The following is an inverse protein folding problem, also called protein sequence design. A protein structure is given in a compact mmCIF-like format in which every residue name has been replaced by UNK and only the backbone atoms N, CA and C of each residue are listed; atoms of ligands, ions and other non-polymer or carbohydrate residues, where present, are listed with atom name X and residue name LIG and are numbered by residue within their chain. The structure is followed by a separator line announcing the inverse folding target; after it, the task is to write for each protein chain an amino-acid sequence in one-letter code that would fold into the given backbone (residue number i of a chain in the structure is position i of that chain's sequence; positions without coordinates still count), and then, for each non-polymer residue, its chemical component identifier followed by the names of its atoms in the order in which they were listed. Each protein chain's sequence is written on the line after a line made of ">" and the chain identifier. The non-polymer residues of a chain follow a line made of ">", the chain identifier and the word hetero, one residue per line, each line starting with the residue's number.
data_IF_304439954290
#
_entry.id   IF_304439954290
#
_cell.length_a   1.000
_cell.length_b   1.000
_cell.length_c   1.000
_cell.angle_alpha   90.00
_cell.angle_beta   90.00
_cell.angle_gamma   90.00
#
_symmetry.space_group_name_H-M   'P 1'
#
loop_
_entity.id
_entity.type
_entity.pdbx_description
1 polymer ?
#
# COMPACT_ATOMS: atom_id res chain seq x y z
N UNK A 1 23.61 -19.14 -18.12
CA UNK A 1 22.15 -20.62 -17.16
C UNK A 1 21.36 -19.53 -16.32
N UNK A 2 20.11 -19.31 -16.42
CA UNK A 2 19.33 -19.00 -15.41
C UNK A 2 18.86 -20.41 -14.48
N UNK A 3 19.46 -19.78 -13.22
CA UNK A 3 19.55 -20.95 -12.31
C UNK A 3 17.38 -21.16 -12.06
N UNK A 4 17.05 -21.82 -12.16
CA UNK A 4 15.61 -22.41 -12.22
C UNK A 4 15.72 -22.41 -10.60
N UNK A 5 14.78 -21.43 -9.87
CA UNK A 5 14.52 -21.33 -8.50
C UNK A 5 13.75 -22.58 -8.29
N UNK A 6 14.02 -23.47 -8.01
CA UNK A 6 13.44 -24.73 -7.55
C UNK A 6 12.10 -24.37 -5.91
N UNK A 7 10.96 -23.62 -6.79
CA UNK A 7 10.31 -23.37 -6.01
C UNK A 7 9.75 -23.96 -5.25
N UNK A 8 10.23 -24.42 -3.40
CA UNK A 8 9.29 -25.32 -2.82
C UNK A 8 8.11 -24.81 -2.71
N UNK A 9 7.47 -26.30 -2.74
CA UNK A 9 5.40 -25.64 -2.20
C UNK A 9 5.88 -24.67 -1.31
N UNK A 10 5.07 -23.52 -0.92
CA UNK A 10 5.13 -22.55 -0.11
C UNK A 10 4.70 -23.82 0.95
N UNK A 11 5.53 -23.62 2.30
CA UNK A 11 4.59 -24.70 3.50
C UNK A 11 2.80 -24.59 3.88
N UNK A 12 2.38 -23.38 3.38
CA UNK A 12 0.99 -22.69 3.45
C UNK A 12 0.10 -22.99 2.28
N UNK A 13 0.33 -23.71 1.06
CA UNK A 13 -0.11 -23.66 0.21
C UNK A 13 -1.56 -25.35 0.23
N UNK A 14 -0.86 -26.10 0.96
CA UNK A 14 -2.23 -27.26 1.61
C UNK A 14 -2.81 -26.39 2.40
N UNK A 15 -2.43 -25.43 3.12
CA UNK A 15 -3.20 -25.29 4.53
C UNK A 15 -4.01 -24.13 3.68
N UNK A 16 -3.59 -23.24 2.69
CA UNK A 16 -4.77 -21.84 2.29
C UNK A 16 -5.70 -23.07 1.22
N UNK A 17 -5.79 -24.04 0.29
CA UNK A 17 -6.44 -24.63 -0.21
C UNK A 17 -7.70 -25.52 0.90
N UNK A 18 -7.40 -26.29 2.09
CA UNK A 18 -8.32 -27.09 2.53
C UNK A 18 -8.99 -25.99 3.73
N UNK A 19 -8.99 -24.66 4.28
CA UNK A 19 -9.77 -23.57 4.56
C UNK A 19 -11.01 -24.17 4.16
N UNK A 20 -11.72 -23.52 5.14
CA UNK A 20 -13.15 -23.18 4.51
C UNK A 20 -13.67 -21.70 3.84
N UNK A 21 -14.13 -21.96 2.29
CA UNK A 21 -14.11 -20.85 1.60
C UNK A 21 -15.30 -20.21 1.58
N UNK A 22 -15.87 -19.18 1.99
CA UNK A 22 -17.24 -18.14 2.16
C UNK A 22 -17.83 -18.37 0.49
N UNK A 23 -19.06 -17.55 0.31
CA UNK A 23 -19.24 -17.30 -1.22
C UNK A 23 -18.27 -15.82 -1.48
N UNK A 24 -17.79 -14.96 -0.98
CA UNK A 24 -16.83 -13.73 -1.43
C UNK A 24 -15.81 -14.18 -1.90
N UNK A 25 -15.18 -15.25 -1.06
CA UNK A 25 -13.83 -16.13 -1.57
C UNK A 25 -14.27 -16.71 -3.09
N UNK A 26 -15.56 -17.69 -3.20
CA UNK A 26 -15.73 -18.24 -4.49
C UNK A 26 -15.63 -16.83 -5.54
N UNK A 27 -16.98 -15.86 -5.16
CA UNK A 27 -16.84 -14.86 -6.25
C UNK A 27 -15.76 -14.18 -6.74
N UNK A 28 -15.00 -13.77 -5.57
CA UNK A 28 -13.86 -13.21 -6.17
C UNK A 28 -12.87 -14.20 -7.12
N UNK A 29 -12.62 -15.34 -6.48
CA UNK A 29 -11.67 -16.50 -7.38
C UNK A 29 -12.05 -16.43 -8.74
N UNK A 30 -13.93 -16.42 -8.73
CA UNK A 30 -14.31 -16.83 -10.31
C UNK A 30 -14.21 -15.35 -10.99
N UNK A 31 -14.52 -14.18 -10.42
CA UNK A 31 -14.25 -13.03 -11.29
C UNK A 31 -12.81 -12.65 -11.76
N UNK A 32 -11.98 -12.70 -10.66
CA UNK A 32 -10.46 -13.10 -11.20
C UNK A 32 -9.98 -13.82 -12.31
N UNK A 33 -10.91 -15.27 -12.20
CA UNK A 33 -9.99 -16.26 -13.25
C UNK A 33 -10.91 -15.48 -14.40
N UNK A 34 -12.38 -15.01 -14.34
CA UNK A 34 -12.85 -14.86 -15.44
C UNK A 34 -12.19 -13.54 -16.42
N UNK A 35 -11.39 -12.18 -15.18
CA UNK A 35 -11.10 -11.38 -16.02
C UNK A 35 -9.73 -11.65 -16.88
N UNK A 36 -9.15 -12.62 -15.96
CA UNK A 36 -7.53 -13.69 -16.59
C UNK A 36 -8.36 -14.10 -18.24
N UNK A 37 -8.86 -14.92 -17.61
CA UNK A 37 -9.69 -15.65 -19.19
C UNK A 37 -9.55 -14.51 -20.50
N UNK A 38 -10.66 -13.38 -20.01
CA UNK A 38 -11.03 -12.74 -21.12
C UNK A 38 -9.74 -11.96 -21.30
N UNK A 39 -8.61 -11.42 -20.64
CA UNK A 39 -7.31 -11.02 -21.37
C UNK A 39 -6.62 -11.87 -21.72
N UNK A 40 -6.84 -13.14 -22.05
CA UNK A 40 -6.52 -13.99 -22.92
C UNK A 40 -6.33 -13.79 -24.59
N UNK A 41 -7.88 -13.05 -24.45
CA UNK A 41 -8.66 -13.06 -25.60
C UNK A 41 -8.09 -11.46 -26.46
N UNK A 42 -6.58 -11.11 -25.83
CA UNK A 42 -6.84 -9.50 -26.32
C UNK A 42 -6.01 -9.54 -27.92
N UNK A 43 -5.11 -11.20 -28.01
CA UNK A 43 -4.54 -10.96 -29.39
C UNK A 43 -5.75 -10.63 -30.44
N UNK A 44 -7.03 -11.63 -30.27
CA UNK A 44 -7.81 -12.05 -31.25
C UNK A 44 -8.59 -10.98 -31.33
N UNK A 45 -8.84 -10.02 -30.68
CA UNK A 45 -9.50 -8.43 -30.48
C UNK A 45 -9.11 -7.19 -30.85
N UNK A 46 -7.97 -7.56 -31.30
CA UNK A 46 -7.54 -6.22 -30.78
C UNK A 46 -7.52 -5.12 -31.56
N UNK A 47 -7.77 -4.22 -31.52
CA UNK A 47 -7.92 -2.53 -32.44
C UNK A 47 -6.94 -1.45 -32.09
N UNK A 48 -6.85 -0.34 -32.18
CA UNK A 48 -6.51 0.82 -31.74
C UNK A 48 -7.93 1.27 -31.10
N UNK A 49 -8.86 1.55 -31.48
CA UNK A 49 -10.16 1.86 -29.93
C UNK A 49 -10.15 1.57 -29.24
N UNK A 50 -10.50 -0.03 -29.34
CA UNK A 50 -10.23 -0.74 -28.13
C UNK A 50 -8.92 -0.53 -26.74
N UNK A 51 -7.89 -0.35 -27.66
CA UNK A 51 -6.75 -0.07 -27.00
C UNK A 51 -6.79 1.18 -26.28
N UNK A 52 -6.74 1.97 -26.90
CA UNK A 52 -7.06 3.46 -26.55
C UNK A 52 -7.98 3.94 -25.36
N UNK A 53 -9.41 2.93 -25.33
CA UNK A 53 -10.43 3.09 -24.37
C UNK A 53 -9.63 2.20 -23.06
N UNK A 54 -9.26 1.27 -22.89
CA UNK A 54 -8.75 0.64 -21.93
C UNK A 54 -7.30 1.04 -21.61
N UNK A 55 -6.85 2.06 -22.38
CA UNK A 55 -5.38 3.43 -21.61
C UNK A 55 -6.08 4.21 -21.19
N UNK A 56 -7.22 5.12 -21.72
CA UNK A 56 -7.91 5.61 -20.99
C UNK A 56 -9.10 5.08 -19.80
N UNK A 57 -9.27 4.07 -19.60
CA UNK A 57 -9.90 3.70 -18.30
C UNK A 57 -8.89 3.23 -17.39
N UNK A 58 -7.77 2.70 -18.04
CA UNK A 58 -6.72 2.64 -17.13
C UNK A 58 -6.28 3.73 -15.89
N UNK A 59 -5.94 4.78 -17.11
CA UNK A 59 -5.58 6.29 -16.13
C UNK A 59 -6.74 6.41 -15.52
N UNK A 60 -8.05 6.58 -16.03
CA UNK A 60 -9.01 7.05 -15.04
C UNK A 60 -9.53 6.08 -13.68
N UNK A 61 -9.05 4.58 -13.78
CA UNK A 61 -9.75 3.93 -12.91
C UNK A 61 -8.32 3.97 -11.72
N UNK A 62 -7.00 4.04 -12.41
CA UNK A 62 -5.60 3.49 -11.76
C UNK A 62 -5.51 5.13 -11.01
N UNK A 63 -5.07 6.24 -12.14
CA UNK A 63 -4.79 7.45 -11.37
C UNK A 63 -5.54 8.20 -10.66
N UNK A 64 -6.40 8.62 -11.19
CA UNK A 64 -7.84 9.26 -10.67
C UNK A 64 -8.21 8.53 -9.49
N UNK A 65 -8.85 6.68 -9.75
CA UNK A 65 -9.85 5.98 -8.71
C UNK A 65 -8.86 5.60 -7.52
N UNK A 66 -7.93 5.17 -8.01
CA UNK A 66 -7.20 4.02 -6.86
C UNK A 66 -5.91 5.24 -6.27
N UNK A 67 -5.11 6.09 -6.78
CA UNK A 67 -3.96 6.37 -6.71
C UNK A 67 -4.24 7.72 -6.03
N UNK A 68 -5.06 8.95 -6.33
CA UNK A 68 -5.66 10.00 -6.66
C UNK A 68 -6.65 9.88 -4.77
N UNK A 69 -7.89 9.08 -5.47
CA UNK A 69 -9.20 9.27 -4.61
C UNK A 69 -8.78 8.06 -3.14
N UNK A 70 -9.20 6.96 -3.47
CA UNK A 70 -8.96 5.42 -2.50
C UNK A 70 -7.76 5.62 -1.59
N UNK A 71 -6.82 5.64 -2.34
CA UNK A 71 -5.01 6.04 -1.60
C UNK A 71 -5.40 7.03 -0.56
N UNK A 72 -4.48 8.75 -1.45
CA UNK A 72 -3.93 9.67 -1.08
C UNK A 72 -4.96 10.38 -0.73
N UNK A 73 -6.50 10.97 -0.97
CA UNK A 73 -7.28 12.06 -0.74
C UNK A 73 -7.95 10.61 0.54
N UNK A 74 -8.92 9.53 0.19
CA UNK A 74 -10.30 8.99 1.32
C UNK A 74 -9.13 8.29 2.26
N UNK A 75 -8.32 7.58 2.19
CA UNK A 75 -7.63 6.85 3.18
C UNK A 75 -5.96 7.89 3.78
N UNK A 76 -5.97 8.78 3.28
CA UNK A 76 -4.39 9.39 4.13
C UNK A 76 -5.27 10.72 4.50
N UNK A 77 -6.01 10.94 3.95
CA UNK A 77 -6.34 12.87 3.77
C UNK A 77 -5.29 13.40 3.43
N UNK A 78 -4.86 13.69 2.71
CA UNK A 78 -3.07 14.10 2.30
C UNK A 78 -3.84 15.58 1.27
N UNK A 79 -4.79 15.94 1.35
CA UNK A 79 -5.24 17.35 0.75
C UNK A 79 -7.32 17.19 1.09
N UNK A 80 -7.36 18.27 0.56
CA UNK A 80 -8.90 18.49 0.74
C UNK A 80 -9.05 18.98 -0.55
N UNK A 81 -10.66 18.35 -1.57
CA UNK A 81 -10.99 18.89 -2.35
C UNK A 81 -12.73 18.90 -2.03
N UNK A 82 -13.44 20.10 -3.11
CA UNK A 82 -14.83 19.80 -3.31
C UNK A 82 -15.07 18.31 -2.97
N UNK A 83 -17.11 18.50 -2.62
CA UNK A 83 -17.37 17.18 -2.36
C UNK A 83 -17.71 16.46 -3.67
N UNK A 84 -18.19 17.36 -4.88
CA UNK A 84 -18.44 17.00 -5.94
C UNK A 84 -17.31 15.91 -6.56
N UNK A 85 -16.39 16.82 -6.60
CA UNK A 85 -14.88 16.21 -7.05
C UNK A 85 -14.36 14.67 -6.34
N UNK A 86 -14.84 14.73 -5.45
CA UNK A 86 -14.16 13.57 -4.15
C UNK A 86 -15.46 12.36 -4.59
N UNK A 87 -16.22 12.55 -4.65
CA UNK A 87 -17.37 11.71 -5.10
C UNK A 87 -16.79 10.74 -6.73
N UNK A 88 -16.64 11.85 -7.59
CA UNK A 88 -16.29 11.80 -8.96
C UNK A 88 -15.46 10.66 -9.13
N UNK A 89 -13.96 11.20 -8.30
CA UNK A 89 -12.72 10.16 -8.40
C UNK A 89 -13.45 8.76 -7.46
N UNK A 90 -13.48 9.07 -6.25
CA UNK A 90 -14.03 8.04 -5.84
C UNK A 90 -15.18 7.36 -6.92
N UNK A 91 -16.36 7.40 -7.45
CA UNK A 91 -16.35 6.42 -8.73
C UNK A 91 -15.68 5.71 -9.94
N UNK A 92 -14.78 6.75 -10.28
CA UNK A 92 -13.95 6.15 -10.69
C UNK A 92 -12.84 4.69 -10.53
N UNK A 93 -12.95 4.83 -8.72
CA UNK A 93 -11.98 3.60 -7.70
C UNK A 93 -12.57 2.63 -7.99
N UNK A 94 -14.32 2.71 -8.21
CA UNK A 94 -15.32 2.03 -7.85
C UNK A 94 -15.22 0.94 -9.57
N UNK A 95 -14.80 1.76 -10.47
CA UNK A 95 -14.59 1.13 -11.97
C UNK A 95 -13.37 0.28 -11.99
N UNK A 96 -12.12 0.17 -10.68
CA UNK A 96 -11.01 -0.41 -11.41
C UNK A 96 -11.74 -1.58 -10.61
N UNK A 97 -12.37 -1.84 -10.16
CA UNK A 97 -12.93 -2.94 -9.75
C UNK A 97 -12.10 -4.01 -8.40
N UNK A 98 -11.67 -3.08 -7.17
CA UNK A 98 -11.13 -3.64 -6.51
C UNK A 98 -11.54 -3.45 -5.35
N UNK A 99 -13.03 -3.66 -5.27
CA UNK A 99 -14.14 -3.69 -3.94
C UNK A 99 -14.70 -1.65 -3.82
N UNK A 100 -15.58 -1.54 -2.94
CA UNK A 100 -16.40 -0.25 -3.11
C UNK A 100 -15.25 0.30 -2.02
N UNK A 101 -15.58 1.57 -2.25
CA UNK A 101 -14.42 2.38 -1.54
C UNK A 101 -14.50 2.48 0.19
N UNK A 102 -15.62 1.56 1.21
CA UNK A 102 -15.47 1.61 1.88
C UNK A 102 -14.70 0.15 2.46
N UNK A 103 -15.11 -0.12 1.95
CA UNK A 103 -13.94 -1.78 1.69
C UNK A 103 -12.47 -1.43 1.73
N UNK A 104 -12.14 -1.13 0.56
CA UNK A 104 -10.71 -0.59 -0.01
C UNK A 104 -10.04 0.19 0.95
N UNK A 105 -10.56 1.29 1.35
CA UNK A 105 -9.80 2.55 2.40
C UNK A 105 -9.77 1.58 3.56
N UNK A 106 -11.01 0.61 4.44
CA UNK A 106 -10.63 0.21 6.05
C UNK A 106 -9.53 -0.72 5.57
N UNK A 107 -9.77 -1.66 4.43
CA UNK A 107 -8.38 -2.62 4.29
C UNK A 107 -7.21 -1.93 4.18
N UNK A 108 -6.35 -1.00 3.78
CA UNK A 108 -5.65 -0.16 3.62
C UNK A 108 -5.28 0.72 4.78
N UNK A 109 -6.10 1.02 5.29
CA UNK A 109 -6.44 2.01 6.64
C UNK A 109 -5.24 0.51 7.76
N UNK A 110 -6.02 -0.05 7.72
CA UNK A 110 -5.67 -1.16 8.58
C UNK A 110 -4.12 -1.94 8.14
N UNK A 111 -3.93 -1.96 7.16
CA UNK A 111 -2.49 -2.18 6.64
C UNK A 111 -1.66 -1.01 7.14
N UNK A 112 -1.89 0.21 7.02
CA UNK A 112 -1.00 1.08 7.61
C UNK A 112 -0.75 1.30 9.19
N UNK A 113 -1.75 0.68 9.72
CA UNK A 113 -1.86 0.38 11.44
C UNK A 113 -1.18 -0.57 12.03
N UNK A 114 -0.83 -1.55 10.83
CA UNK A 114 -0.58 -2.97 11.75
C UNK A 114 0.17 -3.64 10.60
N UNK A 115 1.05 -2.35 10.03
CA UNK A 115 2.09 -2.86 8.89
C UNK A 115 2.96 -4.21 8.96
N UNK A 116 2.99 -4.98 8.44
CA UNK A 116 4.20 -6.04 8.26
C UNK A 116 4.07 -7.05 9.48
N UNK A 117 3.10 -6.79 10.31
CA UNK A 117 2.38 -7.88 11.22
C UNK A 117 1.43 -8.72 10.94
N UNK A 118 0.35 -10.01 11.74
CA UNK A 118 -0.29 -10.60 11.38
C UNK A 118 -1.61 -9.90 11.58
N UNK A 119 -1.44 -8.42 11.61
CA UNK A 119 -3.03 -7.86 11.50
C UNK A 119 -3.07 -7.19 10.38
N UNK A 120 -2.01 -7.36 9.58
CA UNK A 120 -2.24 -6.84 8.21
C UNK A 120 -2.60 -7.69 7.51
N UNK A 121 -3.74 -6.87 6.57
CA UNK A 121 -4.73 -8.06 6.01
C UNK A 121 -3.99 -8.74 4.70
N UNK A 122 -3.26 -8.27 4.11
CA UNK A 122 -1.94 -9.14 3.45
C UNK A 122 -0.85 -8.80 3.47
N UNK A 123 -0.21 -9.20 4.93
CA UNK A 123 0.88 -8.79 5.37
C UNK A 123 2.08 -9.76 4.30
N UNK A 124 3.10 -9.08 4.07
CA UNK A 124 4.70 -9.84 3.12
C UNK A 124 5.15 -10.94 4.07
N UNK A 125 4.71 -10.68 5.49
CA UNK A 125 5.13 -12.05 6.60
C UNK A 125 4.52 -13.02 5.83
N UNK A 126 3.10 -13.19 5.43
CA UNK A 126 2.60 -14.67 4.94
C UNK A 126 2.95 -14.73 3.30
N UNK A 127 4.29 -14.17 2.66
CA UNK A 127 4.84 -14.84 1.80
C UNK A 127 4.21 -13.94 0.28
N UNK A 128 5.49 -13.82 -0.57
CA UNK A 128 5.13 -13.13 -1.89
C UNK A 128 3.55 -13.23 -2.38
N UNK A 129 3.49 -14.26 -2.87
CA UNK A 129 2.07 -14.87 -3.05
C UNK A 129 1.26 -14.75 -2.84
N UNK A 130 0.97 -14.36 -0.77
CA UNK A 130 -0.06 -13.86 -0.52
C UNK A 130 -0.55 -12.59 -0.63
N UNK A 131 0.81 -11.61 -0.08
CA UNK A 131 0.49 -10.01 -0.49
C UNK A 131 0.01 -9.80 -1.95
N UNK A 132 0.31 -10.70 -2.73
CA UNK A 132 0.20 -10.42 -4.39
C UNK A 132 -1.37 -10.58 -4.50
N UNK A 133 -1.46 -11.86 -4.10
CA UNK A 133 -3.10 -12.21 -4.81
C UNK A 133 -4.05 -13.22 -3.75
N UNK A 134 -3.14 -14.06 -2.80
CA UNK A 134 -3.88 -15.39 -2.01
C UNK A 134 -4.85 -14.63 -1.16
N UNK A 135 -4.36 -13.27 -0.42
CA UNK A 135 -4.89 -12.59 0.66
C UNK A 135 -6.62 -12.13 0.14
N UNK A 136 -6.83 -12.09 -0.94
CA UNK A 136 -8.12 -11.47 -1.54
C UNK A 136 -9.13 -12.68 -1.31
N UNK A 137 -8.81 -13.87 -1.65
CA UNK A 137 -9.78 -15.42 -1.27
C UNK A 137 -9.66 -15.56 -0.02
N UNK A 138 -9.21 -15.06 1.41
CA UNK A 138 -9.04 -15.18 2.47
C UNK A 138 -9.71 -14.22 3.57
N UNK A 139 -11.23 -14.16 2.97
CA UNK A 139 -12.19 -13.03 3.75
C UNK A 139 -11.72 -12.94 5.25
N UNK A 140 -12.28 -14.24 5.82
CA UNK A 140 -12.86 -14.96 6.60
C UNK A 140 -11.10 -14.51 7.67
N UNK A 141 -10.39 -14.55 7.36
CA UNK A 141 -9.20 -14.30 7.70
C UNK A 141 -8.98 -12.83 7.75
N UNK A 142 -9.07 -12.35 6.98
CA UNK A 142 -9.18 -11.23 7.26
C UNK A 142 -10.22 -10.56 8.35
N UNK A 143 -11.54 -10.75 8.20
CA UNK A 143 -12.57 -10.30 9.01
C UNK A 143 -12.07 -11.05 9.97
N UNK A 144 -11.29 -12.23 10.84
CA UNK A 144 -10.78 -12.43 12.05
C UNK A 144 -9.65 -11.88 12.47
N UNK A 145 -9.01 -11.27 11.74
CA UNK A 145 -7.58 -10.20 11.91
C UNK A 145 -7.90 -8.89 12.15
N UNK A 146 -8.72 -8.53 11.59
CA UNK A 146 -9.46 -6.84 11.25
C UNK A 146 -10.50 -6.23 12.22
N UNK A 147 -10.96 -7.49 12.76
CA UNK A 147 -12.52 -7.26 13.72
C UNK A 147 -13.55 -6.68 12.42
N UNK A 148 -14.55 -5.64 13.13
CA UNK A 148 -15.03 -4.89 12.66
C UNK A 148 -15.03 -3.70 12.36
N UNK A 149 -14.93 -3.14 10.95
CA UNK A 149 -14.41 -2.02 10.18
C UNK A 149 -14.86 -0.50 11.23
N UNK A 150 -14.05 -0.20 12.24
CA UNK A 150 -14.35 1.13 12.75
C UNK A 150 -13.38 1.87 12.57
N UNK A 151 -12.76 1.76 11.60
CA UNK A 151 -11.64 2.85 11.36
C UNK A 151 -11.90 3.68 9.94
N UNK A 152 -13.37 2.96 9.37
CA UNK A 152 -13.84 4.38 8.21
C UNK A 152 -15.17 4.81 8.51
N UNK A 153 -15.77 5.02 9.69
CA UNK A 153 -17.02 5.56 10.07
C UNK A 153 -17.18 7.08 9.48
N UNK A 154 -16.23 7.44 9.06
CA UNK A 154 -16.26 8.96 7.91
C UNK A 154 -16.90 8.50 6.78
N UNK A 155 -16.31 7.40 6.32
CA UNK A 155 -17.63 6.95 5.08
C UNK A 155 -18.71 6.26 5.30
N UNK A 156 -18.93 5.62 5.91
CA UNK A 156 -20.08 5.29 6.47
C UNK A 156 -21.06 5.65 6.42
N UNK A 157 -21.06 7.17 6.94
CA UNK A 157 -21.75 8.34 7.70
C UNK A 157 -22.51 8.66 6.19
N UNK A 158 -21.73 8.84 4.98
CA UNK A 158 -22.22 9.17 3.45
C UNK A 158 -22.85 8.26 2.80
N UNK A 159 -24.26 8.77 2.50
CA UNK A 159 -25.06 8.36 1.48
C UNK A 159 -24.06 7.86 0.24
N UNK A 160 -23.84 8.61 -0.27
CA UNK A 160 -22.98 8.37 -1.21
C UNK A 160 -22.12 6.67 -1.10
N UNK A 161 -21.29 7.28 0.08
CA UNK A 161 -20.59 5.70 0.26
C UNK A 161 -21.35 4.59 -0.11
N UNK A 162 -22.16 4.39 0.83
CA UNK A 162 -23.30 3.28 0.93
C UNK A 162 -24.20 3.11 -0.30
N UNK A 163 -24.63 3.77 -1.17
CA UNK A 163 -25.22 3.41 -2.34
C UNK A 163 -23.49 2.96 -3.22
N UNK A 164 -22.69 3.19 -3.07
CA UNK A 164 -21.92 2.79 -4.04
C UNK A 164 -21.33 1.11 -3.44
N UNK A 165 -21.47 1.28 -2.57
CA UNK A 165 -21.36 -0.33 -1.59
C UNK A 165 -22.18 -1.27 -1.96
N UNK A 166 -23.41 -0.68 -1.94
CA UNK A 166 -25.03 -1.18 -2.14
C UNK A 166 -25.01 -1.82 -3.54
N UNK A 167 -24.80 -1.11 -4.46
CA UNK A 167 -24.85 -1.15 -5.72
C UNK A 167 -23.63 -1.51 -6.73
N UNK A 168 -22.32 -1.69 -5.90
CA UNK A 168 -21.01 -2.12 -6.55
C UNK A 168 -21.14 -3.04 -7.64
N UNK A 169 -21.77 -4.06 -7.98
CA UNK A 169 -21.80 -4.90 -9.09
C UNK A 169 -22.64 -4.54 -10.12
N UNK A 170 -23.86 -3.44 -9.96
CA UNK A 170 -24.50 -2.95 -10.80
C UNK A 170 -23.35 -1.89 -11.83
N UNK A 171 -22.50 -1.10 -11.32
CA UNK A 171 -22.26 -0.30 -11.39
C UNK A 171 -20.63 -0.81 -12.76
N UNK A 172 -20.24 -2.24 -12.22
CA UNK A 172 -19.27 -3.24 -12.84
C UNK A 172 -20.21 -3.47 -14.20
N UNK A 173 -20.84 -4.19 -14.02
CA UNK A 173 -22.22 -4.92 -15.13
C UNK A 173 -22.69 -3.56 -16.28
N UNK A 174 -22.92 -2.56 -15.62
CA UNK A 174 -23.00 -1.32 -16.43
C UNK A 174 -21.81 -0.66 -17.05
N UNK A 175 -20.79 -0.68 -16.61
CA UNK A 175 -19.72 -0.49 -17.72
C UNK A 175 -19.21 -1.77 -18.71
N UNK A 176 -19.14 -2.79 -18.37
CA UNK A 176 -19.07 -3.71 -19.43
C UNK A 176 -20.67 -4.22 -20.13
N UNK A 177 -21.96 -3.31 -19.82
CA UNK A 177 -22.77 -3.09 -21.08
C UNK A 177 -22.77 -2.18 -22.13
N UNK A 178 -21.76 -0.99 -21.34
CA UNK A 178 -21.63 0.32 -21.89
C UNK A 178 -20.96 0.07 -22.91
N UNK A 179 -19.81 -0.49 -22.27
CA UNK A 179 -18.41 -0.64 -23.68
C UNK A 179 -19.09 -1.68 -24.84
N UNK A 180 -19.98 -2.84 -24.41
CA UNK A 180 -20.30 -3.95 -25.12
C UNK A 180 -21.10 -3.13 -26.58
N UNK A 181 -21.90 -1.96 -25.72
CA UNK A 181 -22.97 -1.35 -26.77
C UNK A 181 -21.96 -0.51 -27.38
N UNK A 182 -21.04 0.45 -27.31
CA UNK A 182 -19.86 0.97 -28.07
C UNK A 182 -19.01 0.53 -28.79
N UNK A 183 -18.51 -0.44 -28.73
CA UNK A 183 -17.49 -1.13 -29.16
C UNK A 183 -17.28 -2.60 -29.51
N UNK A 184 -18.55 -3.71 -28.69
CA UNK A 184 -18.32 -4.99 -29.06
C UNK A 184 -17.65 -5.61 -27.69
N UNK A 185 -17.02 -7.16 -28.28
CA UNK A 185 -16.71 -7.94 -28.03
C UNK A 185 -15.14 -7.42 -27.64
N UNK A 186 -14.50 -6.89 -28.81
CA UNK A 186 -12.66 -5.81 -28.60
C UNK A 186 -13.01 -4.98 -27.09
N UNK A 187 -14.11 -4.23 -26.81
CA UNK A 187 -14.34 -3.35 -25.65
C UNK A 187 -14.21 -4.31 -24.47
N UNK A 188 -15.07 -5.06 -24.42
CA UNK A 188 -15.26 -5.71 -23.44
C UNK A 188 -13.82 -6.45 -23.71
N UNK A 189 -13.20 -7.05 -23.84
CA UNK A 189 -11.47 -7.77 -24.11
C UNK A 189 -10.60 -7.04 -23.46
N UNK A 190 -10.34 -5.46 -24.01
CA UNK A 190 -9.36 -4.80 -23.86
C UNK A 190 -9.97 -4.03 -22.53
N UNK A 191 -11.09 -3.35 -22.41
CA UNK A 191 -11.85 -2.04 -21.34
C UNK A 191 -11.61 -2.85 -19.98
N UNK A 192 -12.41 -4.31 -20.01
CA UNK A 192 -12.67 -5.73 -18.83
C UNK A 192 -11.52 -6.39 -18.58
N UNK A 193 -10.80 -6.85 -19.39
CA UNK A 193 -10.43 -8.20 -19.62
C UNK A 193 -8.73 -7.56 -19.25
N UNK A 194 -8.20 -6.93 -20.42
CA UNK A 194 -6.97 -6.41 -20.05
C UNK A 194 -6.64 -5.56 -19.17
N UNK A 195 -7.13 -4.28 -19.55
CA UNK A 195 -7.24 -2.96 -18.40
C UNK A 195 -7.18 -3.41 -17.19
N UNK A 196 -8.11 -4.42 -16.33
CA UNK A 196 -8.47 -4.60 -15.01
C UNK A 196 -6.95 -5.60 -14.63
N UNK A 197 -6.81 -6.93 -15.80
CA UNK A 197 -5.75 -7.36 -14.99
C UNK A 197 -4.44 -7.01 -14.80
N UNK A 198 -4.29 -5.74 -15.96
CA UNK A 198 -3.06 -4.59 -15.79
C UNK A 198 -2.97 -4.25 -14.62
N UNK A 199 -4.16 -3.90 -14.18
CA UNK A 199 -4.33 -2.82 -13.11
C UNK A 199 -4.05 -3.84 -11.66
N UNK A 200 -4.86 -4.37 -12.01
CA UNK A 200 -4.59 -5.66 -10.42
C UNK A 200 -3.41 -6.04 -10.35
N UNK A 201 -2.83 -6.64 -11.43
CA UNK A 201 -1.09 -6.86 -11.09
C UNK A 201 -0.16 -5.63 -10.71
N UNK A 202 -0.40 -4.56 -11.20
CA UNK A 202 0.30 -3.18 -10.57
C UNK A 202 0.20 -3.14 -9.21
N UNK A 203 -1.07 -3.20 -9.22
CA UNK A 203 -1.72 -2.46 -7.84
C UNK A 203 -1.17 -3.90 -6.70
N UNK A 204 -1.36 -4.48 -6.72
CA UNK A 204 -1.07 -6.13 -6.18
C UNK A 204 0.54 -5.80 -6.11
N UNK A 205 1.65 -5.83 -6.85
CA UNK A 205 2.84 -5.65 -6.88
C UNK A 205 3.23 -4.55 -5.84
N UNK A 206 2.40 -3.69 -5.55
CA UNK A 206 2.59 -2.49 -4.47
C UNK A 206 2.58 -3.21 -2.57
N UNK A 207 1.81 -3.93 -2.87
CA UNK A 207 1.94 -4.89 -1.32
C UNK A 207 2.66 -5.93 -1.60
N UNK A 208 3.33 -6.52 -2.66
CA UNK A 208 4.13 -7.65 -2.84
C UNK A 208 5.76 -7.43 -2.69
N UNK A 209 5.69 -6.36 -4.18
CA UNK A 209 7.15 -5.87 -4.86
C UNK A 209 7.57 -5.15 -4.29
N UNK A 210 7.03 -4.09 -3.40
CA UNK A 210 7.74 -3.18 -2.65
C UNK A 210 7.37 -3.40 -1.37
N UNK A 211 6.88 -4.50 -1.09
CA UNK A 211 7.53 -4.97 0.32
C UNK A 211 8.88 -6.38 0.84
N UNK A 212 9.21 -6.45 -0.19
CA UNK A 212 10.25 -7.89 -0.72
C UNK A 212 11.73 -7.14 -1.81
N UNK A 213 11.33 -6.22 -2.88
CA UNK A 213 12.35 -6.00 -3.39
C UNK A 213 12.14 -4.22 -3.54
N UNK A 214 13.80 -3.39 -3.51
CA UNK A 214 13.83 -2.17 -4.15
C UNK A 214 14.62 -1.95 -2.75
N UNK A 215 14.60 -0.13 -2.76
CA UNK A 215 15.37 0.23 -2.03
C UNK A 215 14.65 1.22 -0.44
N UNK A 216 15.59 0.92 0.66
CA UNK A 216 14.84 1.66 1.92
C UNK A 216 15.59 2.84 1.85
N UNK A 217 15.13 3.97 1.60
CA UNK A 217 15.54 5.23 1.75
C UNK A 217 15.38 6.06 3.17
N UNK A 218 14.11 5.68 3.86
CA UNK A 218 13.74 6.12 5.40
C UNK A 218 13.61 4.90 6.24
N UNK A 219 13.88 5.47 7.54
CA UNK A 219 13.98 4.42 8.96
C UNK A 219 12.58 4.04 8.96
N UNK A 220 11.79 3.46 8.40
CA UNK A 220 10.20 2.77 8.67
C UNK A 220 10.64 1.16 9.44
N UNK A 221 9.55 0.91 10.22
CA UNK A 221 9.56 -0.26 11.23
C UNK A 221 8.76 -0.83 10.31
N UNK A 222 8.83 -1.08 9.08
CA UNK A 222 8.33 -2.19 7.60
C UNK A 222 9.62 -2.12 6.65
N UNK A 223 9.10 -3.28 5.99
CA UNK A 223 9.51 -3.80 4.84
C UNK A 223 9.65 -3.14 3.68
N UNK A 224 8.80 -1.83 3.76
CA UNK A 224 8.51 -0.93 2.50
C UNK A 224 9.62 -0.92 1.98
N UNK A 225 9.81 -0.91 0.69
CA UNK A 225 10.83 -0.24 -0.22
C UNK A 225 10.52 0.45 -1.81
N UNK A 226 11.26 1.18 -2.26
CA UNK A 226 11.05 2.06 -2.93
C UNK A 226 11.53 1.38 -4.54
N UNK A 227 10.53 1.75 -5.62
CA UNK A 227 10.58 0.73 -7.03
C UNK A 227 10.14 1.69 -7.82
N UNK A 228 11.55 2.37 -8.93
CA UNK A 228 10.85 3.56 -9.79
C UNK A 228 10.44 2.72 -10.67
N UNK A 229 10.01 1.59 -11.68
CA UNK A 229 9.65 1.19 -12.06
C UNK A 229 8.50 0.80 -11.94
N UNK A 230 7.84 0.34 -10.86
CA UNK A 230 6.64 0.39 -10.65
C UNK A 230 6.06 1.43 -10.15
N UNK A 231 6.82 2.46 -9.46
CA UNK A 231 6.07 4.20 -9.53
C UNK A 231 5.63 4.34 -11.16
N UNK A 232 6.53 4.36 -11.97
CA UNK A 232 5.93 4.84 -13.58
C UNK A 232 4.41 3.93 -13.79
N UNK A 233 3.99 2.73 -13.88
CA UNK A 233 3.44 2.42 -14.37
C UNK A 233 1.97 2.58 -12.65
N UNK A 234 2.08 2.14 -11.94
CA UNK A 234 1.34 2.88 -10.36
C UNK A 234 1.22 4.03 -9.94
N UNK A 235 1.58 5.10 -11.16
CA UNK A 235 1.38 6.67 -11.03
C UNK A 235 1.80 7.17 -9.67
N UNK A 236 3.09 6.41 -9.26
CA UNK A 236 3.73 6.96 -8.01
C UNK A 236 3.89 5.90 -6.78
N UNK A 237 2.94 5.13 -6.53
CA UNK A 237 2.53 4.54 -5.26
C UNK A 237 4.10 3.39 -5.30
N UNK A 238 4.38 2.85 -6.36
CA UNK A 238 6.10 2.12 -6.39
C UNK A 238 7.40 3.10 -5.27
N UNK A 239 6.93 4.77 -5.04
CA UNK A 239 7.46 5.10 -4.01
C UNK A 239 7.26 4.85 -2.30
N UNK A 240 7.00 3.38 -2.45
CA UNK A 240 6.05 2.92 -0.99
C UNK A 240 6.99 3.22 -0.06
N UNK A 241 8.38 2.89 0.50
CA UNK A 241 9.33 3.26 1.78
C UNK A 241 8.76 4.47 1.63
N UNK A 242 9.10 5.62 1.28
CA UNK A 242 8.16 6.99 1.28
C UNK A 242 7.13 7.35 1.49
N UNK A 243 6.31 6.80 0.92
CA UNK A 243 4.73 6.72 1.52
C UNK A 243 4.74 5.88 3.11
N UNK A 244 5.55 5.02 3.16
CA UNK A 244 5.54 4.47 4.79
C UNK A 244 5.79 5.34 5.74
N UNK A 245 7.22 5.56 5.20
CA UNK A 245 7.74 7.17 6.30
C UNK A 245 7.07 8.48 6.31
N UNK A 246 5.66 8.77 5.44
CA UNK A 246 5.43 9.85 5.53
C UNK A 246 3.96 9.99 4.84
N UNK A 247 3.13 8.63 5.63
CA UNK A 247 1.54 8.59 5.12
C UNK A 247 0.33 9.53 4.50
N UNK A 248 0.62 10.45 5.71
CA UNK A 248 0.15 11.59 5.41
C UNK A 248 0.17 12.44 4.36
N UNK A 249 1.11 12.71 3.46
CA UNK A 249 1.92 13.21 2.14
C UNK A 249 1.18 12.82 0.89
N UNK A 250 0.72 14.47 0.49
CA UNK A 250 0.47 14.07 -0.97
C UNK A 250 1.00 13.99 -2.07
N UNK A 251 2.68 13.85 -1.52
CA UNK A 251 3.56 13.38 -2.93
C UNK A 251 4.14 12.59 -2.25
N UNK A 252 4.23 11.27 -2.96
CA UNK A 252 4.91 10.19 -2.63
C UNK A 252 6.41 10.28 -3.12
N UNK A 253 6.56 10.84 -4.42
CA UNK A 253 8.03 11.03 -5.02
C UNK A 253 8.79 11.70 -4.29
N UNK A 254 9.56 12.03 -3.78
CA UNK A 254 10.04 12.92 -2.53
C UNK A 254 11.44 13.84 -3.06
N UNK A 255 11.75 13.24 -4.22
CA UNK A 255 13.11 13.45 -4.99
C UNK A 255 12.87 13.96 -5.96
N UNK A 256 13.74 15.05 -6.90
CA UNK A 256 13.32 15.73 -7.82
C UNK A 256 13.33 14.62 -9.13
N UNK A 257 13.46 13.38 -9.02
CA UNK A 257 13.57 12.36 -10.30
C UNK A 257 12.85 11.35 -9.87
N UNK A 258 12.13 11.52 -8.76
CA UNK A 258 10.94 10.71 -8.71
C UNK A 258 9.90 10.86 -8.78
N UNK A 259 9.85 10.48 -10.50
CA UNK A 259 8.07 10.56 -11.07
C UNK A 259 7.05 10.30 -10.25
N UNK A 260 6.26 11.11 -9.86
CA UNK A 260 4.90 10.53 -9.43
C UNK A 260 3.59 11.49 -10.18
N UNK A 261 3.28 10.84 -10.80
CA UNK A 261 2.05 11.40 -11.50
C UNK A 261 0.85 11.86 -11.09
N UNK A 262 0.36 11.17 -10.15
CA UNK A 262 -0.67 11.78 -8.88
C UNK A 262 0.05 12.75 -8.06
N UNK A 263 1.12 13.36 -7.93
CA UNK A 263 1.43 14.52 -7.41
C UNK A 263 1.26 15.49 -8.43
N UNK A 264 1.55 14.98 -9.28
CA UNK A 264 1.60 16.21 -10.32
C UNK A 264 0.05 16.89 -10.76
N UNK A 265 -0.80 15.91 -10.39
CA UNK A 265 -2.09 15.88 -10.96
C UNK A 265 -2.99 16.72 -9.54
N UNK A 266 -2.98 16.74 -8.25
CA UNK A 266 -2.82 17.20 -7.30
C UNK A 266 -2.48 18.65 -7.03
N UNK A 267 -0.64 18.88 -7.95
CA UNK A 267 -0.54 20.07 -7.95
C UNK A 267 -1.23 20.95 -8.59
N UNK A 268 -1.77 20.46 -9.96
CA UNK A 268 -2.68 21.04 -11.19
C UNK A 268 -3.99 21.12 -9.84
N UNK A 269 -4.65 20.37 -9.26
CA UNK A 269 -5.89 21.13 -8.39
C UNK A 269 -5.43 22.02 -7.87
N UNK A 270 -3.87 21.61 -6.96
CA UNK A 270 -4.07 23.29 -6.01
C UNK A 270 -3.87 24.28 -6.75
N UNK A 271 -3.29 24.12 -7.99
CA UNK A 271 -3.06 25.66 -8.89
C UNK A 271 -4.21 25.93 -9.23
N UNK A 272 -5.37 25.61 -9.46
CA UNK A 272 -6.55 26.12 -10.11
C UNK A 272 -7.52 26.29 -8.72
N UNK A 273 -6.51 26.18 -7.60
CA UNK A 273 -7.81 26.29 -6.32
C UNK A 273 -8.80 25.22 -5.97
N UNK A 274 -8.77 24.17 -6.58
CA UNK A 274 -9.84 22.64 -6.43
C UNK A 274 -9.53 22.03 -5.18
N UNK A 275 -7.82 22.18 -5.29
CA UNK A 275 -7.51 21.18 -3.96
C UNK A 275 -6.57 22.32 -3.12
N UNK A 276 -6.78 21.42 -1.17
CA UNK A 276 -6.30 22.47 -0.37
C UNK A 276 -5.68 22.16 0.37
N UNK A 277 -5.15 22.14 1.76
CA UNK A 277 -4.43 21.75 3.03
C UNK A 277 -3.56 20.74 2.13
N UNK A 278 -2.99 20.87 1.24
CA UNK A 278 -2.17 19.68 0.67
C UNK A 278 -0.86 19.34 1.79
N UNK A 279 -0.73 18.48 1.65
CA UNK A 279 -0.06 17.98 3.44
C UNK A 279 1.25 17.60 2.58
N UNK A 280 3.04 18.15 3.31
CA UNK A 280 4.21 17.73 2.78
C UNK A 280 4.88 17.47 4.21
N UNK A 281 5.80 16.32 4.01
CA UNK A 281 6.99 16.31 5.12
C UNK A 281 7.73 17.51 4.94
N UNK A 282 7.81 17.91 6.58
CA UNK A 282 8.92 19.04 7.24
C UNK A 282 10.27 18.11 6.79
N UNK A 283 11.22 19.22 6.43
CA UNK A 283 12.54 18.95 6.64
C UNK A 283 12.98 17.98 8.43
N UNK A 284 12.41 18.41 9.34
CA UNK A 284 12.33 17.91 11.08
C UNK A 284 12.20 16.30 10.75
N UNK A 285 10.79 16.25 9.84
CA UNK A 285 10.14 14.82 9.85
C UNK A 285 10.88 14.31 9.01
N UNK A 286 11.29 14.43 7.84
CA UNK A 286 12.10 13.49 7.24
C UNK A 286 13.80 13.43 7.89
N UNK A 287 14.57 14.24 8.39
CA UNK A 287 15.65 14.03 9.56
C UNK A 287 15.11 13.07 10.19
N UNK A 288 14.03 13.17 11.09
CA UNK A 288 13.66 12.20 12.00
C UNK A 288 13.18 10.71 11.75
N UNK A 289 12.80 10.83 10.50
CA UNK A 289 13.11 9.19 9.55
C UNK A 289 14.37 8.90 8.32
N UNK A 290 15.08 9.44 8.83
CA UNK A 290 16.43 9.45 8.29
C UNK A 290 17.22 7.98 9.02
N UNK A 291 18.10 6.82 8.36
CA UNK A 291 18.58 6.24 9.33
C UNK A 291 19.72 6.77 10.24
N UNK A 292 20.33 8.22 9.92
CA UNK A 292 21.70 8.68 10.45
C UNK A 292 21.17 9.62 12.04
N UNK A 293 19.97 8.97 12.79
CA UNK A 293 19.24 9.96 13.50
C UNK A 293 20.02 9.08 15.03
N UNK A 294 21.05 7.90 15.13
CA UNK A 294 21.40 7.84 16.37
C UNK A 294 22.62 9.01 16.67
N UNK A 295 22.86 9.86 16.21
CA UNK A 295 23.97 10.97 16.18
C UNK A 295 23.80 12.51 16.70
N UNK A 296 22.42 12.67 17.02
CA UNK A 296 21.79 13.64 17.62
C UNK A 296 22.84 14.07 19.20
N UNK A 297 23.50 15.72 19.04
CA UNK A 297 23.94 16.18 20.36
C UNK A 297 23.17 16.20 20.93
N UNK A 298 23.24 15.50 22.28
CA UNK A 298 22.37 16.18 23.47
C UNK A 298 22.71 18.17 23.69
N UNK A 299 21.75 18.77 23.58
CA UNK A 299 22.31 20.13 23.66
C UNK A 299 21.50 20.10 25.24
N UNK A 300 22.82 20.01 26.29
CA UNK A 300 22.47 20.30 27.54
C UNK A 300 22.40 21.27 27.93
N UNK A 301 21.10 22.17 28.19
CA UNK A 301 21.08 23.31 28.91
C UNK A 301 20.85 23.53 29.96
N UNK A 302 22.24 23.74 31.02
CA UNK A 302 22.64 24.45 31.80
C UNK A 302 21.21 25.70 32.35
N UNK A 303 20.40 25.09 33.50
CA UNK A 303 19.57 26.09 33.61
C UNK A 303 19.70 26.75 34.76
N UNK A 304 21.25 26.87 35.50
CA UNK A 304 21.86 27.69 36.38
C UNK A 304 22.45 28.84 35.80
N UNK A 305 22.52 29.17 34.69
CA UNK A 305 23.81 30.07 34.83
C UNK A 305 23.39 31.06 33.45
N UNK A 306 22.61 31.12 32.45
CA UNK A 306 21.77 31.74 31.16
C UNK A 306 23.32 31.85 30.35
N UNK A 307 23.74 31.08 30.19
CA UNK A 307 25.20 31.21 29.20
C UNK A 307 24.84 29.81 28.36
N UNK A 308 25.37 29.95 27.11
CA UNK A 308 25.55 29.34 25.89
C UNK A 308 27.01 28.23 26.45
N UNK A 309 26.82 27.55 26.95
CA UNK A 309 28.48 26.62 26.93
C UNK A 309 28.34 25.65 25.90
N UNK A 310 29.33 25.68 25.13
CA UNK A 310 30.01 25.48 23.26
C UNK A 310 29.57 24.22 23.41
N UNK A 311 29.42 23.76 22.05
CA UNK A 311 29.13 22.55 21.28
C UNK A 311 30.02 21.56 21.44
N UNK A 312 30.32 20.72 22.22
CA UNK A 312 31.01 19.65 22.38
C UNK A 312 30.24 18.14 21.52
N UNK A 313 31.14 17.96 20.18
CA UNK A 313 30.91 17.09 19.63
C UNK A 313 31.55 15.25 19.98
N UNK A 314 30.73 14.69 20.67
CA UNK A 314 31.23 13.93 20.30
C UNK A 314 31.22 13.08 19.43
N UNK A 315 32.08 12.94 18.92
CA UNK A 315 32.72 11.71 17.38
C UNK A 315 33.02 10.37 18.06
N UNK A 316 32.11 9.56 17.95
CA UNK A 316 31.97 8.52 17.78
C UNK A 316 31.89 7.77 16.85
N UNK A 317 33.73 7.41 16.55
CA UNK A 317 34.24 6.91 15.55
C UNK A 317 33.49 5.05 15.27
N UNK A 318 33.00 5.05 14.43
CA UNK A 318 32.41 4.03 14.08
C UNK A 318 33.20 2.80 13.23
N UNK A 319 34.14 2.11 14.47
CA UNK A 319 34.82 1.16 14.45
C UNK A 319 34.52 -0.18 15.03
N UNK A 320 33.63 -0.48 15.46
CA UNK A 320 33.44 -1.64 16.20
C UNK A 320 32.07 -2.16 16.21
N UNK A 321 30.75 -1.71 14.58
CA UNK A 321 30.11 -3.00 14.27
C UNK A 321 30.34 -3.19 12.78
N UNK A 322 31.29 -3.52 12.73
CA UNK A 322 31.82 -5.07 11.97
C UNK A 322 32.39 -5.86 12.44
N UNK A 323 31.79 -6.65 13.01
CA UNK A 323 31.81 -7.92 13.68
C UNK A 323 30.92 -8.97 14.30
N UNK A 324 29.68 -8.88 13.22
CA UNK A 324 28.54 -10.17 13.84
C UNK A 324 27.53 -10.26 12.41
N UNK A 325 28.66 -10.23 11.17
CA UNK A 325 27.58 -11.38 10.44
C UNK A 325 28.79 -12.62 9.86
N UNK A 326 28.65 -13.56 10.60
CA UNK A 326 29.07 -15.14 9.78
C UNK A 326 28.39 -16.40 10.64
N UNK A 327 27.78 -16.71 9.77
CA UNK A 327 27.49 -18.34 9.86
C UNK A 327 26.54 -18.61 11.33
N UNK A 328 24.99 -18.33 11.17
CA UNK A 328 24.09 -19.70 12.01
C UNK A 328 23.51 -20.65 11.33
N UNK A 329 24.13 -21.79 10.83
CA UNK A 329 23.56 -23.02 10.33
C UNK A 329 22.46 -23.48 11.00
N UNK A 330 20.88 -23.95 10.13
CA UNK A 330 19.94 -24.17 10.55
C UNK A 330 20.00 -25.44 11.55
N UNK A 331 20.01 -25.96 13.00
CA UNK A 331 19.97 -26.83 13.64
C UNK A 331 18.82 -26.99 14.56
N UNK A 332 17.43 -27.72 14.07
CA UNK A 332 16.67 -28.24 15.24
C UNK A 332 17.07 -28.32 16.30
N UNK A 333 16.16 -28.11 17.37
CA UNK A 333 16.02 -28.33 18.75
C UNK A 333 14.86 -27.40 18.98
N UNK A 334 13.89 -28.62 19.80
CA UNK A 334 12.82 -28.18 20.46
C UNK A 334 12.65 -27.24 21.76
N UNK A 335 11.95 -26.44 21.53
CA UNK A 335 11.47 -25.87 22.96
C UNK A 335 10.79 -26.29 23.88
N UNK A 336 11.17 -27.25 24.81
CA UNK A 336 10.83 -27.55 26.43
C UNK A 336 10.46 -26.68 27.12
N UNK A 337 9.24 -26.14 27.34
CA UNK A 337 9.25 -25.48 29.44
C UNK A 337 9.76 -25.44 30.10
N UNK A 338 10.71 -24.72 30.82
CA UNK A 338 10.97 -24.79 31.98
C UNK A 338 11.28 -23.31 32.55
N UNK A 339 10.29 -22.81 33.29
CA UNK A 339 10.38 -21.50 34.20
C UNK A 339 12.19 -21.09 34.38
N UNK A 340 12.44 -19.86 35.33
CA UNK A 340 13.00 -18.95 36.42
C UNK A 340 13.17 -17.42 35.56
N UNK A 341 12.58 -16.74 37.08
CA UNK A 341 12.21 -15.48 36.88
C UNK A 341 13.72 -14.44 36.59
N UNK A 342 13.59 -12.84 35.99
CA UNK A 342 13.96 -12.24 35.55
C UNK A 342 13.43 -11.18 35.20
N UNK A 343 12.58 -10.51 35.27
CA UNK A 343 12.15 -8.97 34.64
C UNK A 343 13.62 -7.87 34.67
N UNK A 344 13.23 -7.51 33.42
CA UNK A 344 14.23 -6.38 33.44
C UNK A 344 14.16 -5.12 33.46
N UNK A 345 14.21 -4.53 34.62
CA UNK A 345 13.77 -3.17 35.33
C UNK A 345 14.16 -2.05 33.94
N UNK A 346 12.97 -1.23 33.70
CA UNK A 346 13.09 -0.12 33.16
C UNK A 346 13.96 0.87 34.47
N UNK A 347 14.59 2.05 33.74
CA UNK A 347 15.37 3.01 34.38
C UNK A 347 14.21 3.92 34.85
N UNK A 348 14.16 3.63 36.23
CA UNK A 348 13.79 4.72 37.50
C UNK A 348 14.76 6.24 37.16
N UNK A 349 13.89 7.19 37.21
CA UNK A 349 14.97 8.54 37.33
C UNK A 349 14.45 8.81 38.41
N UNK A 350 15.83 8.79 39.37
CA UNK A 350 15.53 9.19 40.89
C UNK A 350 15.41 10.45 40.51
N UNK A 351 14.83 11.44 41.20
CA UNK A 351 15.45 13.11 41.60
C UNK A 351 15.86 12.83 43.36
N UNK A 352 17.43 13.68 43.28
CA UNK A 352 18.03 13.98 44.32
C UNK A 352 18.37 15.67 43.35
N UNK A 353 17.79 16.89 43.82
CA UNK A 353 17.92 17.18 45.54
C UNK A 353 16.80 18.40 46.02
#
# INVERSE_FOLDING_TARGET
>A
MLSIVNALPDPNFDVFWSRKWNLWDVFSLGWIVAMHLLCLFASFTFNWAAFWVAFGLYIITGLFGISLSYHRHLSHKSFKIPKWLEYIFAYCGVLAFQRDPIYWVSTHRYHHQFCDTEKDPHSPIGGFWFSHISWIFDNNSIVEKCGKPNNVGDLEKQPFYKFLESTYLIHIIGLGALLYALGGCPYIVWGMGVRTVLLYHITWLVNSASHTWGKQAWNTRDLSRNNWWLALFTFGEGWHNNHHAFEYSARQGLEWWQIDMTWYVIKLLEAIGMATDVKLPTSVQKQMMAFNNCGGAAVVLNTATGTVAGIAAVVFSLKQCRGAAASTRFGRRRWLLAGDGGTPSCCNFGNET
#
